data_IF_540942682070
#
_entry.id   IF_540942682070
#
_cell.length_a   1.000
_cell.length_b   1.000
_cell.length_c   1.000
_cell.angle_alpha   90.00
_cell.angle_beta   90.00
_cell.angle_gamma   90.00
#
_symmetry.space_group_name_H-M   'P 1'
#
loop_
_entity.id
_entity.type
_entity.pdbx_description
1 polymer ?
#
# COMPACT_ATOMS: atom_id res chain seq x y z
N UNK A 1 14.96 -38.59 12.12
CA UNK A 1 14.49 -37.35 11.76
C UNK A 1 14.18 -36.89 10.21
N UNK A 2 13.09 -36.74 9.58
CA UNK A 2 12.55 -36.49 8.34
C UNK A 2 13.14 -35.23 8.15
N UNK A 3 14.22 -35.04 7.30
CA UNK A 3 14.33 -33.66 6.74
C UNK A 3 12.92 -32.68 6.15
N UNK A 4 13.07 -31.48 6.82
CA UNK A 4 12.32 -30.66 6.30
C UNK A 4 12.62 -30.89 4.52
N UNK A 5 11.07 -30.38 3.67
CA UNK A 5 10.56 -29.83 2.54
C UNK A 5 10.51 -28.13 2.66
N UNK A 6 11.82 -27.89 1.63
CA UNK A 6 11.59 -26.88 1.61
C UNK A 6 10.95 -26.59 -0.12
N UNK A 7 10.35 -25.34 -0.22
CA UNK A 7 9.88 -24.76 -1.15
C UNK A 7 10.09 -23.22 -1.29
N UNK A 8 11.18 -22.81 -1.61
CA UNK A 8 11.31 -21.27 -1.88
C UNK A 8 11.33 -20.75 -3.47
N UNK A 9 11.09 -19.27 -3.15
CA UNK A 9 11.17 -18.84 -4.24
C UNK A 9 12.05 -17.64 -4.19
N UNK A 10 12.58 -17.35 -3.47
CA UNK A 10 13.88 -16.58 -3.04
C UNK A 10 14.99 -17.11 -2.71
N UNK A 11 15.85 -18.60 -3.35
CA UNK A 11 16.83 -19.46 -2.24
C UNK A 11 18.11 -18.59 -2.45
N UNK A 12 18.24 -17.73 -1.50
CA UNK A 12 19.33 -16.87 -0.98
C UNK A 12 20.15 -17.72 -0.18
N UNK A 13 21.56 -17.62 0.34
CA UNK A 13 21.85 -18.17 0.86
C UNK A 13 21.86 -18.09 2.28
N UNK A 14 21.53 -17.07 2.47
CA UNK A 14 21.10 -16.61 4.19
C UNK A 14 19.78 -17.47 4.23
N UNK A 15 18.66 -17.14 3.55
CA UNK A 15 17.26 -17.91 3.61
C UNK A 15 17.35 -19.29 3.77
N UNK A 16 18.09 -20.31 3.10
CA UNK A 16 18.60 -21.40 3.14
C UNK A 16 19.34 -21.72 4.20
N UNK A 17 20.03 -20.83 5.11
CA UNK A 17 21.21 -21.37 5.57
C UNK A 17 20.05 -21.65 7.55
N UNK A 18 18.58 -21.23 7.45
CA UNK A 18 18.37 -21.13 8.12
C UNK A 18 17.82 -22.24 9.15
N UNK A 19 17.72 -22.50 10.29
CA UNK A 19 17.67 -24.10 10.67
C UNK A 19 16.16 -24.58 10.81
N UNK A 20 15.75 -24.64 9.26
CA UNK A 20 14.50 -25.58 9.36
C UNK A 20 14.27 -26.89 9.51
N UNK A 21 14.89 -27.69 9.93
CA UNK A 21 14.99 -29.18 10.69
C UNK A 21 14.42 -28.71 12.42
N UNK A 22 14.16 -27.33 12.99
CA UNK A 22 13.86 -27.23 14.10
C UNK A 22 12.49 -26.12 14.29
N UNK A 23 11.96 -26.42 14.77
CA UNK A 23 10.93 -25.52 15.68
C UNK A 23 10.80 -24.11 15.44
N UNK A 24 9.74 -23.45 15.34
CA UNK A 24 10.08 -21.89 15.27
C UNK A 24 10.12 -21.66 16.52
N UNK A 25 9.68 -22.09 17.53
CA UNK A 25 9.91 -21.85 18.65
C UNK A 25 11.24 -21.60 19.41
N UNK A 26 12.19 -22.58 18.90
CA UNK A 26 13.35 -22.81 19.22
C UNK A 26 14.12 -21.85 18.63
N UNK A 27 13.70 -20.70 17.45
CA UNK A 27 14.97 -19.95 17.21
C UNK A 27 15.05 -18.77 17.89
N UNK A 28 16.79 -18.52 18.42
CA UNK A 28 16.78 -17.94 19.06
C UNK A 28 18.22 -17.28 18.72
N UNK A 29 17.95 -15.61 19.31
CA UNK A 29 19.56 -14.82 19.13
C UNK A 29 20.61 -15.62 19.53
N UNK A 30 21.86 -14.82 19.42
CA UNK A 30 22.41 -15.08 18.35
C UNK A 30 22.28 -15.90 17.13
N UNK A 31 21.82 -16.92 17.15
CA UNK A 31 22.29 -18.40 16.22
C UNK A 31 21.31 -18.06 15.16
N UNK A 32 19.94 -17.60 15.30
CA UNK A 32 19.23 -16.87 14.04
C UNK A 32 19.23 -14.99 13.97
N UNK A 33 19.34 -14.45 12.94
CA UNK A 33 19.32 -13.07 13.26
C UNK A 33 17.83 -13.03 12.98
N UNK A 34 17.39 -13.27 14.06
CA UNK A 34 16.09 -12.42 14.35
C UNK A 34 16.00 -10.56 14.70
N UNK A 35 14.71 -10.10 14.32
CA UNK A 35 14.12 -8.55 14.39
C UNK A 35 13.15 -9.18 15.18
N UNK A 36 13.29 -8.18 16.63
CA UNK A 36 12.09 -7.73 16.93
C UNK A 36 11.01 -6.72 16.51
N UNK A 37 10.44 -6.95 16.00
CA UNK A 37 9.14 -6.10 15.50
C UNK A 37 8.33 -6.14 16.09
N UNK A 38 7.48 -4.70 16.81
CA UNK A 38 6.38 -4.96 17.60
C UNK A 38 5.17 -5.28 16.17
N UNK A 39 5.07 -6.34 16.80
CA UNK A 39 3.53 -6.64 15.18
C UNK A 39 2.20 -7.06 16.36
N UNK A 40 1.24 -6.61 16.47
CA UNK A 40 -0.18 -7.29 16.99
C UNK A 40 -0.13 -8.43 17.21
N UNK A 41 -1.24 -8.83 18.19
CA UNK A 41 -1.21 -10.40 18.24
C UNK A 41 -1.92 -11.03 17.21
N UNK A 42 -0.80 -12.39 16.92
CA UNK A 42 -1.37 -13.02 15.95
C UNK A 42 -1.70 -14.42 16.64
N UNK A 43 -2.73 -15.03 15.72
CA UNK A 43 -3.41 -16.40 16.10
C UNK A 43 -1.84 -17.83 16.19
N UNK A 44 -0.80 -17.43 15.27
CA UNK A 44 -0.08 -18.47 15.19
C UNK A 44 1.51 -17.41 15.43
N UNK A 45 2.27 -18.74 15.78
CA UNK A 45 3.95 -17.62 16.02
C UNK A 45 4.52 -17.48 14.94
N UNK A 46 4.94 -15.91 14.98
CA UNK A 46 5.78 -14.99 13.99
C UNK A 46 6.73 -14.61 14.34
N UNK A 47 8.03 -14.84 13.65
CA UNK A 47 9.58 -14.15 13.85
C UNK A 47 9.75 -13.32 12.54
N UNK A 48 10.79 -12.22 12.94
CA UNK A 48 11.25 -11.90 11.69
C UNK A 48 12.02 -12.04 11.91
N UNK A 49 13.27 -12.18 10.71
CA UNK A 49 14.40 -13.04 10.32
C UNK A 49 15.19 -11.96 9.07
N UNK A 50 16.24 -11.43 9.89
CA UNK A 50 16.88 -10.56 8.47
C UNK A 50 17.80 -11.92 7.96
N UNK A 51 17.84 -12.07 6.50
CA UNK A 51 18.65 -12.57 5.83
C UNK A 51 18.85 -12.06 4.23
N UNK A 52 20.43 -12.32 3.77
CA UNK A 52 20.76 -11.33 2.88
C UNK A 52 20.30 -10.21 2.26
N UNK A 53 20.58 -9.41 3.79
CA UNK A 53 20.12 -7.64 4.03
C UNK A 53 17.83 -7.82 3.17
N UNK A 54 17.25 -8.68 3.75
CA UNK A 54 15.90 -8.74 3.43
C UNK A 54 15.61 -9.00 4.29
N UNK A 55 14.37 -8.55 5.18
CA UNK A 55 13.72 -8.86 6.20
C UNK A 55 12.30 -9.76 5.67
N UNK A 56 12.19 -11.20 6.58
CA UNK A 56 11.09 -12.12 6.42
C UNK A 56 10.37 -12.05 7.34
N UNK A 57 8.82 -12.71 7.03
CA UNK A 57 8.28 -12.75 8.11
C UNK A 57 7.93 -14.48 8.07
N UNK A 58 8.10 -15.27 9.26
CA UNK A 58 7.97 -16.91 9.35
C UNK A 58 6.81 -17.18 10.29
N UNK A 59 6.05 -17.61 9.51
CA UNK A 59 4.56 -17.78 10.58
C UNK A 59 4.58 -19.65 10.50
N UNK A 60 4.43 -20.07 11.69
CA UNK A 60 4.57 -21.33 12.01
C UNK A 60 3.01 -22.05 12.46
N UNK A 61 2.81 -22.88 11.28
CA UNK A 61 0.85 -23.02 10.99
C UNK A 61 1.20 -24.59 10.92
N UNK A 62 -0.69 -24.96 11.19
CA UNK A 62 -0.63 -26.45 10.69
C UNK A 62 -0.19 -26.63 8.97
N UNK A 63 -0.01 -27.89 8.51
CA UNK A 63 0.47 -28.08 7.26
C UNK A 63 -0.28 -27.84 6.09
N UNK A 64 -1.93 -28.21 6.35
CA UNK A 64 -2.84 -27.78 5.17
C UNK A 64 -3.30 -26.48 5.25
N UNK A 65 -2.74 -25.57 5.98
CA UNK A 65 -3.26 -24.01 6.40
C UNK A 65 -2.24 -23.33 5.66
N UNK A 66 -1.19 -23.70 6.01
CA UNK A 66 0.22 -23.01 5.40
C UNK A 66 0.06 -23.20 4.07
N UNK A 67 -0.36 -24.55 3.53
CA UNK A 67 -0.15 -24.78 2.06
C UNK A 67 -1.35 -23.60 1.26
N UNK A 68 -2.46 -23.77 1.91
CA UNK A 68 -3.62 -23.25 1.28
C UNK A 68 -3.62 -21.87 1.28
N UNK A 69 -2.78 -20.87 2.89
CA UNK A 69 -2.27 -19.70 2.33
C UNK A 69 -1.39 -19.41 1.63
N UNK A 70 -0.41 -20.44 1.35
CA UNK A 70 0.24 -20.05 0.45
C UNK A 70 0.10 -19.89 -0.95
N UNK A 71 -0.57 -20.86 -1.67
CA UNK A 71 -1.41 -20.90 -2.85
C UNK A 71 -2.41 -20.03 -3.04
N UNK A 72 -3.06 -19.04 -2.09
CA UNK A 72 -3.62 -18.14 -2.14
C UNK A 72 -2.64 -17.24 -2.70
N UNK A 73 -1.78 -16.18 -1.36
CA UNK A 73 -0.66 -15.23 -1.80
C UNK A 73 -0.48 -15.29 -2.88
N UNK A 74 -0.19 -16.83 -3.08
CA UNK A 74 0.70 -16.69 -4.52
C UNK A 74 -0.42 -15.86 -5.84
N UNK A 75 -1.59 -16.53 -5.49
CA UNK A 75 -2.73 -15.90 -6.79
C UNK A 75 -2.51 -14.75 -6.52
N UNK A 76 -2.57 -14.10 -5.54
CA UNK A 76 -3.05 -12.54 -5.44
C UNK A 76 -1.91 -12.03 -5.69
N UNK A 77 -0.26 -12.43 -5.36
CA UNK A 77 0.35 -11.64 -6.37
C UNK A 77 1.00 -11.65 -8.16
N UNK A 78 0.40 -12.97 -8.42
CA UNK A 78 0.36 -13.42 -9.94
C UNK A 78 -0.85 -12.20 -10.66
N UNK A 79 -2.01 -11.97 -9.43
CA UNK A 79 -3.17 -10.75 -10.13
C UNK A 79 -2.64 -9.40 -9.70
N UNK A 80 -1.41 -9.14 -9.22
CA UNK A 80 -0.93 -8.34 -8.87
C UNK A 80 -1.77 -7.38 -8.02
N UNK A 81 -2.42 -7.92 -6.76
CA UNK A 81 -3.03 -7.54 -5.85
C UNK A 81 -2.46 -7.25 -4.54
N UNK A 82 -2.54 -6.04 -3.71
CA UNK A 82 -2.08 -5.65 -2.79
C UNK A 82 -1.84 -6.58 -1.55
N UNK A 83 -1.05 -7.54 -1.58
CA UNK A 83 -1.11 -8.59 -0.34
C UNK A 83 0.55 -9.00 -0.01
N UNK A 84 0.99 -9.14 1.01
CA UNK A 84 2.49 -9.68 1.00
C UNK A 84 3.01 -11.28 0.30
N UNK A 85 4.08 -10.95 -0.23
CA UNK A 85 4.33 -11.73 -1.19
C UNK A 85 4.81 -12.99 -0.54
N UNK A 86 4.61 -14.08 -0.97
CA UNK A 86 4.90 -15.83 -0.33
C UNK A 86 6.53 -15.31 -0.96
N UNK A 87 7.25 -15.47 0.00
CA UNK A 87 9.03 -16.61 -0.28
C UNK A 87 9.05 -17.36 -0.05
N UNK A 88 8.44 -18.23 0.41
CA UNK A 88 8.16 -19.84 0.60
C UNK A 88 7.62 -20.44 1.29
N UNK A 89 7.41 -21.95 1.47
CA UNK A 89 6.66 -23.07 2.31
C UNK A 89 7.73 -24.10 2.66
N UNK A 90 7.75 -24.38 4.19
CA UNK A 90 8.72 -25.25 4.52
C UNK A 90 7.87 -26.36 5.41
N UNK A 91 7.68 -27.45 5.10
CA UNK A 91 6.90 -28.28 5.47
C UNK A 91 8.11 -29.33 6.93
N UNK A 92 7.51 -29.26 7.81
CA UNK A 92 8.17 -29.91 9.06
C UNK A 92 7.81 -31.09 9.16
N UNK A 93 7.47 -32.18 8.33
CA UNK A 93 6.89 -33.68 9.02
C UNK A 93 7.09 -34.30 10.19
N UNK A 94 8.41 -33.68 10.87
CA UNK A 94 9.06 -34.48 12.41
C UNK A 94 7.94 -33.80 13.46
N UNK A 95 7.64 -31.98 13.23
CA UNK A 95 6.62 -31.31 13.95
C UNK A 95 5.69 -31.36 13.73
N UNK A 96 5.14 -31.81 12.64
CA UNK A 96 3.85 -32.00 12.21
C UNK A 96 2.88 -30.08 12.06
N UNK A 97 4.60 -29.26 11.74
CA UNK A 97 4.26 -27.92 11.31
C UNK A 97 4.21 -27.49 9.85
N UNK A 98 4.19 -25.84 9.18
CA UNK A 98 4.64 -25.84 8.61
C UNK A 98 5.07 -24.38 8.88
N UNK A 99 6.16 -23.88 7.75
CA UNK A 99 6.54 -22.39 8.16
C UNK A 99 6.35 -21.66 6.90
N UNK A 100 5.28 -21.22 6.73
CA UNK A 100 5.21 -19.67 5.78
C UNK A 100 5.40 -18.77 5.52
N UNK A 101 6.83 -18.29 4.66
CA UNK A 101 7.67 -17.25 4.95
C UNK A 101 7.51 -16.45 3.55
N UNK A 102 7.03 -15.24 3.83
CA UNK A 102 6.60 -13.82 3.41
C UNK A 102 7.75 -13.16 3.36
N UNK A 103 7.93 -12.47 2.62
CA UNK A 103 8.69 -10.96 2.60
C UNK A 103 7.83 -9.89 3.35
N UNK A 104 8.53 -9.14 3.97
CA UNK A 104 8.14 -8.15 5.06
C UNK A 104 8.10 -6.75 4.30
N UNK A 105 7.04 -6.43 4.65
CA UNK A 105 6.68 -4.98 3.40
C UNK A 105 7.43 -4.11 4.39
N UNK A 106 8.40 -3.56 3.60
CA UNK A 106 9.38 -2.08 4.65
C UNK A 106 8.47 -0.76 3.78
N UNK A 107 8.88 -0.09 5.17
CA UNK A 107 7.90 1.35 5.17
C UNK A 107 6.62 1.07 5.18
N UNK A 108 5.72 -0.48 5.97
CA UNK A 108 4.69 -0.63 6.44
C UNK A 108 4.78 -0.52 7.81
N UNK A 109 3.46 -0.27 8.32
CA UNK A 109 2.74 -0.22 9.65
C UNK A 109 1.56 -0.57 9.86
N UNK A 110 1.58 -1.15 11.07
CA UNK A 110 0.08 -1.51 11.62
C UNK A 110 -0.65 -0.36 11.86
N UNK A 111 -2.15 -0.59 11.79
CA UNK A 111 -3.30 0.47 12.54
C UNK A 111 -2.85 1.27 13.70
N UNK A 112 -2.13 0.23 14.43
CA UNK A 112 -2.78 1.05 15.91
C UNK A 112 -0.94 1.39 16.00
N UNK A 113 -0.21 1.40 15.38
CA UNK A 113 1.15 2.45 15.74
C UNK A 113 0.75 3.84 14.94
N UNK A 114 0.25 4.08 13.80
CA UNK A 114 -0.75 4.78 12.88
C UNK A 114 -1.29 6.16 14.07
N UNK A 115 -2.40 5.07 14.52
CA UNK A 115 -3.12 5.73 15.42
C UNK A 115 -2.69 6.03 16.89
N UNK A 116 -1.60 5.56 17.17
CA UNK A 116 -1.37 6.22 18.44
C UNK A 116 -0.47 7.35 18.30
N UNK A 117 0.05 7.95 17.14
CA UNK A 117 0.71 8.66 16.99
C UNK A 117 -0.22 9.95 16.20
N UNK A 118 -1.24 9.35 15.87
CA UNK A 118 -2.49 10.25 15.03
C UNK A 118 -3.14 11.16 16.30
N UNK A 119 -2.70 12.43 16.72
CA UNK A 119 -3.71 13.25 17.38
C UNK A 119 -5.54 12.64 17.83
N UNK A 120 -6.38 12.19 18.55
CA UNK A 120 -6.84 12.27 18.65
C UNK A 120 -7.99 13.38 17.94
N UNK A 121 -8.35 14.40 17.71
CA UNK A 121 -8.28 15.21 17.17
C UNK A 121 -8.39 15.61 15.28
N UNK A 122 -7.59 14.56 14.79
CA UNK A 122 -7.72 14.67 13.65
C UNK A 122 -8.24 13.62 12.94
N UNK A 123 -9.65 14.11 12.60
CA UNK A 123 -10.38 12.88 11.95
C UNK A 123 -10.21 12.23 10.29
N UNK A 124 -9.77 13.65 9.39
CA UNK A 124 -9.12 13.03 8.32
C UNK A 124 -7.83 12.51 8.03
N UNK A 125 -7.06 12.02 8.91
CA UNK A 125 -5.90 10.45 8.79
C UNK A 125 -6.33 9.62 8.95
N UNK A 126 -7.80 9.56 10.23
CA UNK A 126 -8.46 7.87 10.20
C UNK A 126 -9.59 8.12 9.24
N UNK A 127 -9.54 9.02 8.50
CA UNK A 127 -10.46 8.61 7.24
C UNK A 127 -9.80 8.35 6.03
N UNK A 128 -8.34 8.71 6.08
CA UNK A 128 -7.66 8.31 4.85
C UNK A 128 -7.12 6.53 4.95
N UNK A 129 -7.19 6.47 6.30
CA UNK A 129 -7.11 5.02 6.41
C UNK A 129 -7.90 4.13 5.98
N UNK A 130 -9.59 4.35 6.32
CA UNK A 130 -10.86 3.71 6.10
C UNK A 130 -10.64 4.11 5.05
N UNK A 131 -10.24 4.89 4.22
CA UNK A 131 -10.50 4.78 1.93
C UNK A 131 -9.56 3.56 2.13
N UNK A 132 -8.33 3.96 2.44
CA UNK A 132 -7.23 2.60 1.82
C UNK A 132 -7.48 1.11 2.00
N UNK A 133 -8.51 0.98 3.43
CA UNK A 133 -9.18 -0.04 3.41
C UNK A 133 -10.55 -0.18 2.50
N UNK A 134 -11.27 0.56 2.28
CA UNK A 134 -11.91 0.17 1.64
C UNK A 134 -11.82 -0.06 0.27
N UNK A 135 -10.55 0.49 -0.55
CA UNK A 135 -9.94 0.59 -1.67
C UNK A 135 -9.59 -1.05 -1.94
N UNK A 136 -8.82 -1.36 -0.66
CA UNK A 136 -7.97 -2.83 -0.86
C UNK A 136 -9.41 -3.67 -0.91
N UNK A 137 -10.37 -3.62 -0.06
CA UNK A 137 -11.31 -4.56 -0.15
C UNK A 137 -12.31 -4.57 -1.59
N UNK A 138 -12.89 -3.33 -2.32
CA UNK A 138 -13.01 -3.07 -3.88
C UNK A 138 -12.04 -3.69 -4.55
N UNK A 139 -10.95 -3.96 -4.60
CA UNK A 139 -9.98 -4.30 -5.32
C UNK A 139 -9.83 -6.18 -5.16
N UNK A 140 -9.59 -6.82 -3.85
CA UNK A 140 -10.12 -8.06 -3.80
C UNK A 140 -11.49 -8.74 -4.51
N UNK A 141 -12.76 -7.87 -4.12
CA UNK A 141 -13.88 -8.27 -4.64
C UNK A 141 -13.67 -8.09 -5.82
N UNK A 142 -13.48 -7.40 -6.93
CA UNK A 142 -13.44 -7.19 -8.23
C UNK A 142 -12.79 -8.11 -8.83
N UNK A 143 -11.48 -8.76 -8.63
CA UNK A 143 -10.52 -10.37 -8.52
C UNK A 143 -11.53 -11.05 -8.32
N UNK A 144 -12.44 -11.35 -7.57
CA UNK A 144 -13.36 -12.89 -7.16
C UNK A 144 -12.40 -13.08 -5.43
N UNK A 145 -12.37 -12.50 -4.90
CA UNK A 145 -11.00 -12.41 -3.47
C UNK A 145 -11.98 -12.35 -2.63
N UNK A 146 -12.51 -13.23 -1.69
CA UNK A 146 -13.32 -13.22 -0.46
C UNK A 146 -12.19 -13.23 0.54
N UNK A 147 -12.29 -12.51 1.21
CA UNK A 147 -11.60 -12.19 2.30
C UNK A 147 -11.77 -12.98 3.87
N UNK A 148 -12.67 -13.16 4.16
CA UNK A 148 -13.61 -13.81 5.05
C UNK A 148 -12.73 -13.59 6.37
N UNK A 149 -11.91 -12.48 6.40
CA UNK A 149 -11.28 -11.99 8.02
C UNK A 149 -10.66 -10.65 7.72
N UNK A 150 -11.51 -9.85 7.06
CA UNK A 150 -11.38 -8.06 7.16
C UNK A 150 -10.87 -7.25 8.31
N UNK A 151 -9.72 -6.97 8.89
CA UNK A 151 -9.70 -6.43 9.99
C UNK A 151 -8.41 -5.57 9.98
N UNK A 152 -8.12 -4.38 10.78
CA UNK A 152 -7.05 -3.92 11.26
C UNK A 152 -5.85 -4.79 11.49
N UNK A 153 -6.24 -5.82 12.38
CA UNK A 153 -5.21 -6.62 12.59
C UNK A 153 -4.35 -7.60 11.42
N UNK A 154 -5.27 -8.04 10.48
CA UNK A 154 -4.54 -8.32 9.29
C UNK A 154 -4.33 -7.38 8.02
N UNK A 155 -4.29 -5.80 8.15
CA UNK A 155 -4.04 -4.98 7.03
C UNK A 155 -2.76 -4.33 7.74
N UNK A 156 -1.84 -3.81 6.72
CA UNK A 156 -0.33 -3.41 6.59
C UNK A 156 -1.14 -1.72 6.10
N UNK A 157 -0.55 -0.86 6.16
CA UNK A 157 -0.58 0.33 5.49
C UNK A 157 0.90 1.02 4.98
N UNK A 158 1.07 1.39 3.90
CA UNK A 158 2.08 1.85 3.54
C UNK A 158 1.43 3.63 2.64
N UNK A 159 2.71 4.28 2.84
CA UNK A 159 2.43 5.66 1.96
C UNK A 159 2.79 4.87 0.64
N UNK A 160 2.01 5.51 -0.88
CA UNK A 160 2.22 5.24 -2.35
C UNK A 160 1.60 6.81 -2.74
N UNK A 161 2.78 7.21 -2.73
CA UNK A 161 2.99 9.02 -3.25
C UNK A 161 2.21 9.67 -1.99
N UNK A 162 1.49 10.69 -2.63
CA UNK A 162 -0.29 11.60 -1.77
C UNK A 162 -1.33 10.37 -0.84
N UNK A 163 -0.99 9.18 -1.27
CA UNK A 163 -2.39 8.44 -0.36
C UNK A 163 -1.49 7.43 0.26
N UNK A 164 -2.43 6.82 1.07
CA UNK A 164 -2.09 5.38 1.90
C UNK A 164 -2.80 4.02 0.64
N UNK A 165 -2.03 3.16 0.77
CA UNK A 165 -2.14 1.55 0.47
C UNK A 165 -2.32 0.39 1.62
N UNK A 166 -3.14 0.67 1.81
CA UNK A 166 -3.46 -0.59 2.68
C UNK A 166 -3.28 -2.12 1.56
N UNK A 167 -2.96 -2.90 2.26
CA UNK A 167 -2.30 -4.49 2.02
C UNK A 167 -2.98 -5.24 2.99
N UNK A 168 -2.88 -6.86 2.47
CA UNK A 168 -3.40 -7.84 2.90
C UNK A 168 -2.58 -8.40 3.64
N UNK A 169 -2.51 -8.97 4.61
CA UNK A 169 -1.42 -9.62 5.72
C UNK A 169 -1.47 -11.26 5.61
N UNK A 170 -3.17 -11.62 6.50
CA UNK A 170 -3.34 -12.80 6.61
C UNK A 170 -4.27 -13.17 5.56
N UNK A 171 -4.04 -14.35 4.84
CA UNK A 171 -5.12 -14.63 3.69
C UNK A 171 -5.64 -16.54 4.49
N UNK A 172 -5.41 -16.41 5.13
CA UNK A 172 -5.70 -18.02 5.81
C UNK A 172 -7.28 -18.53 5.67
N UNK A 173 -7.54 -17.40 5.76
CA UNK A 173 -9.53 -17.27 5.46
C UNK A 173 -10.00 -17.03 3.98
N UNK A 174 -9.42 -16.72 3.46
CA UNK A 174 -8.98 -16.32 1.84
C UNK A 174 -10.16 -17.56 1.24
N UNK A 175 -10.68 -16.65 0.03
CA UNK A 175 -11.63 -18.01 -0.98
C UNK A 175 -10.79 -17.22 -2.09
N UNK A 176 -10.72 -17.81 -3.56
CA UNK A 176 -10.73 -17.27 -4.65
C UNK A 176 -11.32 -17.93 -5.37
N UNK A 177 -12.63 -17.26 -6.22
CA UNK A 177 -13.93 -17.51 -6.79
C UNK A 177 -13.81 -17.01 -8.20
N UNK A 178 -14.39 -17.20 -9.58
CA UNK A 178 -14.45 -16.53 -10.64
C UNK A 178 -15.08 -15.19 -10.29
N UNK A 179 -16.00 -15.04 -9.83
CA UNK A 179 -16.58 -13.73 -9.43
C UNK A 179 -17.42 -14.14 -8.13
N UNK A 180 -17.01 -12.77 -7.14
CA UNK A 180 -18.01 -13.05 -6.12
C UNK A 180 -19.58 -12.82 -6.16
N UNK A 181 -20.51 -13.34 -5.52
CA UNK A 181 -21.67 -13.20 -4.98
C UNK A 181 -22.27 -11.90 -4.37
N UNK A 182 -22.82 -10.91 -4.63
CA UNK A 182 -23.25 -10.03 -3.65
C UNK A 182 -23.33 -10.68 -1.88
N UNK A 183 -23.93 -11.41 -2.13
CA UNK A 183 -24.17 -12.25 -0.68
C UNK A 183 -22.56 -12.54 -0.33
N UNK A 184 -21.72 -12.77 -0.87
CA UNK A 184 -19.93 -12.97 -0.59
C UNK A 184 -19.35 -11.83 0.17
N UNK A 185 -19.78 -10.69 -1.10
CA UNK A 185 -19.50 -9.28 -0.66
C UNK A 185 -20.30 -8.53 0.23
N UNK A 186 -20.87 -8.80 0.35
CA UNK A 186 -22.09 -8.35 1.83
C UNK A 186 -21.49 -9.05 3.43
N UNK A 187 -21.10 -10.57 3.37
CA UNK A 187 -20.59 -10.76 4.09
C UNK A 187 -19.31 -10.74 4.71
N UNK A 188 -18.55 -9.87 3.38
CA UNK A 188 -16.96 -9.30 4.19
C UNK A 188 -17.32 -8.64 4.23
N UNK A 189 -18.19 -7.40 4.32
CA UNK A 189 -18.43 -6.00 4.56
C UNK A 189 -18.89 -6.12 6.23
N UNK A 190 -19.89 -7.07 6.48
CA UNK A 190 -20.32 -7.72 7.84
C UNK A 190 -19.11 -7.60 8.58
N UNK A 191 -18.26 -8.49 8.22
CA UNK A 191 -16.71 -9.23 8.91
C UNK A 191 -16.05 -7.34 9.34
N UNK A 192 -15.94 -7.04 8.42
CA UNK A 192 -15.16 -5.90 7.91
C UNK A 192 -15.49 -4.65 9.18
N UNK A 193 -17.17 -4.86 9.15
CA UNK A 193 -17.50 -3.04 10.05
C UNK A 193 -17.01 -3.85 11.25
N UNK A 194 -17.33 -5.15 11.84
CA UNK A 194 -17.32 -5.36 13.19
C UNK A 194 -16.20 -5.43 13.56
N UNK A 195 -15.01 -6.27 12.95
CA UNK A 195 -13.63 -6.10 13.14
C UNK A 195 -13.05 -4.52 13.37
N UNK A 196 -13.36 -3.93 12.32
CA UNK A 196 -12.70 -2.72 12.36
C UNK A 196 -13.07 -2.00 13.74
N UNK A 197 -14.38 -1.54 13.81
CA UNK A 197 -15.32 -1.25 15.12
C UNK A 197 -14.76 -2.09 16.38
N UNK A 198 -14.52 -3.16 16.37
CA UNK A 198 -13.67 -3.66 17.78
C UNK A 198 -12.30 -3.21 17.80
N UNK A 199 -11.29 -3.06 16.91
CA UNK A 199 -9.81 -2.74 16.62
C UNK A 199 -10.13 -1.19 16.68
N UNK A 200 -11.03 -0.30 16.86
CA UNK A 200 -10.62 1.13 16.96
C UNK A 200 -11.26 1.50 18.49
N UNK A 201 -11.92 0.65 18.96
CA UNK A 201 -12.36 0.71 20.65
C UNK A 201 -11.14 0.05 21.47
N UNK A 202 -10.70 -0.90 21.14
CA UNK A 202 -9.86 -1.69 22.26
C UNK A 202 -8.59 -0.69 21.89
N UNK A 203 -8.43 -0.36 20.86
CA UNK A 203 -7.35 0.76 21.07
C UNK A 203 -7.43 2.10 21.21
N UNK A 204 -8.77 3.12 21.20
CA UNK A 204 -9.43 3.98 22.21
C UNK A 204 -9.02 3.32 23.53
N UNK A 205 -9.52 2.55 24.01
CA UNK A 205 -9.56 1.95 25.51
C UNK A 205 -8.10 2.05 26.17
N UNK A 206 -7.13 1.34 25.63
CA UNK A 206 -5.73 1.34 25.87
C UNK A 206 -5.10 2.63 25.81
N UNK A 207 -5.29 3.81 24.96
CA UNK A 207 -4.87 4.72 24.87
C UNK A 207 -5.69 5.71 26.06
N UNK A 208 -6.04 5.39 26.85
CA UNK A 208 -7.02 6.14 27.50
C UNK A 208 -7.89 7.19 27.40
N UNK A 209 -8.24 6.74 25.70
CA UNK A 209 -9.31 8.07 25.24
C UNK A 209 -10.73 7.72 26.22
N UNK A 210 -11.57 9.38 25.87
CA UNK A 210 -12.92 9.36 26.88
C UNK A 210 -13.85 8.38 25.84
N UNK A 211 -14.81 7.58 26.79
CA UNK A 211 -15.62 6.70 26.24
C UNK A 211 -16.25 6.99 25.37
N UNK A 212 -16.73 8.57 25.27
CA UNK A 212 -17.85 9.34 24.35
C UNK A 212 -17.20 9.25 22.78
N UNK A 213 -15.80 8.70 23.01
CA UNK A 213 -15.20 9.00 21.44
C UNK A 213 -15.39 7.22 20.62
N UNK A 214 -16.22 6.34 21.69
CA UNK A 214 -16.20 5.05 21.30
C UNK A 214 -17.91 5.24 19.85
N UNK A 215 -18.27 6.06 19.99
CA UNK A 215 -19.65 6.04 19.21
C UNK A 215 -19.29 7.04 18.00
N UNK A 216 -17.91 7.75 17.79
CA UNK A 216 -17.65 8.21 17.18
C UNK A 216 -16.46 7.42 16.43
N UNK A 217 -16.40 6.52 16.73
CA UNK A 217 -15.07 5.52 16.23
C UNK A 217 -16.29 4.20 15.56
N UNK A 218 -17.36 4.13 16.02
CA UNK A 218 -18.14 3.01 15.66
C UNK A 218 -18.53 3.46 14.20
N UNK A 219 -18.97 4.65 14.44
CA UNK A 219 -19.82 5.40 13.23
C UNK A 219 -19.19 5.50 12.23
N UNK A 220 -17.73 5.76 12.06
CA UNK A 220 -16.49 6.07 10.84
C UNK A 220 -16.26 4.26 10.55
N UNK A 221 -16.35 3.11 11.84
CA UNK A 221 -15.94 2.18 11.14
C UNK A 221 -17.34 1.78 10.03
N UNK A 222 -18.69 2.03 10.39
CA UNK A 222 -19.78 1.98 9.30
C UNK A 222 -19.71 2.58 8.40
N UNK A 223 -19.21 3.86 8.31
CA UNK A 223 -18.68 4.24 6.84
C UNK A 223 -17.55 3.68 6.12
N UNK A 224 -17.18 3.03 6.37
CA UNK A 224 -16.18 1.94 5.59
C UNK A 224 -17.11 1.10 4.47
N UNK A 225 -18.10 0.84 4.87
CA UNK A 225 -19.17 0.46 4.04
C UNK A 225 -19.54 0.84 3.37
N UNK A 226 -19.66 2.36 3.46
CA UNK A 226 -20.69 3.63 2.56
C UNK A 226 -19.57 3.42 1.51
N UNK A 227 -18.27 4.07 1.76
CA UNK A 227 -16.87 4.18 1.00
C UNK A 227 -16.58 3.18 0.04
N UNK A 228 -16.96 1.74 0.56
CA UNK A 228 -16.48 0.91 -0.20
C UNK A 228 -17.82 0.62 -1.01
N UNK A 229 -19.21 1.00 -1.00
CA UNK A 229 -20.29 0.60 -2.04
C UNK A 229 -20.31 2.19 -2.82
N UNK A 230 -20.09 3.19 -2.51
CA UNK A 230 -19.81 4.34 -3.64
C UNK A 230 -18.71 3.94 -4.63
N UNK A 231 -17.54 3.52 -4.16
CA UNK A 231 -16.44 3.11 -5.14
C UNK A 231 -16.59 1.30 -5.72
N UNK A 232 -17.75 0.64 -5.04
CA UNK A 232 -18.29 0.21 -6.16
C UNK A 232 -19.33 -0.01 -7.21
N UNK A 233 -19.75 0.99 -6.69
CA UNK A 233 -20.96 1.55 -7.98
C UNK A 233 -19.96 2.03 -8.39
N UNK A 234 -19.34 3.62 -8.78
CA UNK A 234 -18.74 4.05 -8.95
C UNK A 234 -17.40 3.41 -10.51
N UNK A 235 -17.32 1.79 -10.50
CA UNK A 235 -16.24 1.31 -11.02
C UNK A 235 -17.75 0.58 -11.99
N UNK A 236 -18.65 0.13 -11.41
CA UNK A 236 -19.66 -0.80 -12.05
C UNK A 236 -20.73 -0.05 -13.04
N UNK A 237 -21.14 1.29 -12.86
CA UNK A 237 -21.68 2.46 -13.45
C UNK A 237 -21.75 2.16 -15.03
N UNK A 238 -22.74 2.39 -15.42
CA UNK A 238 -22.61 3.35 -16.92
C UNK A 238 -23.32 4.51 -17.15
N UNK A 239 -23.00 5.56 -16.30
CA UNK A 239 -23.94 6.61 -16.38
C UNK A 239 -23.95 7.37 -17.65
N UNK A 240 -24.96 7.98 -17.81
CA UNK A 240 -25.66 8.29 -19.26
C UNK A 240 -25.51 9.97 -19.10
N UNK A 241 -24.70 10.63 -19.77
CA UNK A 241 -24.78 12.13 -19.63
C UNK A 241 -25.29 12.74 -20.95
N UNK A 242 -25.43 14.18 -20.67
CA UNK A 242 -25.62 14.88 -21.71
C UNK A 242 -24.56 15.07 -22.71
N UNK A 243 -24.35 15.33 -23.82
CA UNK A 243 -23.12 15.41 -24.32
C UNK A 243 -22.15 17.27 -24.19
N UNK A 244 -22.82 18.32 -23.72
CA UNK A 244 -22.52 18.86 -22.98
C UNK A 244 -21.84 18.98 -21.42
N UNK A 245 -22.37 17.75 -20.79
CA UNK A 245 -21.99 17.36 -19.26
C UNK A 245 -20.59 17.25 -19.55
N UNK A 246 -19.48 17.43 -20.13
CA UNK A 246 -17.99 16.63 -19.88
C UNK A 246 -17.60 17.11 -18.80
N UNK A 247 -17.64 18.10 -17.72
CA UNK A 247 -17.49 18.38 -16.43
C UNK A 247 -18.20 17.06 -15.60
N UNK A 248 -19.32 16.48 -15.58
CA UNK A 248 -19.50 15.16 -15.03
C UNK A 248 -18.53 13.86 -14.72
N UNK A 249 -17.71 13.79 -16.39
CA UNK A 249 -16.41 12.88 -16.75
C UNK A 249 -15.71 13.39 -16.15
N UNK A 250 -15.27 14.21 -16.09
CA UNK A 250 -13.97 14.65 -15.39
C UNK A 250 -14.16 14.65 -13.97
N UNK A 251 -15.60 15.29 -13.07
CA UNK A 251 -15.76 14.73 -11.81
C UNK A 251 -15.33 13.40 -11.30
N UNK A 252 -15.97 12.19 -12.48
CA UNK A 252 -15.95 11.25 -11.96
C UNK A 252 -14.56 10.49 -11.93
N UNK A 253 -13.57 10.57 -12.74
CA UNK A 253 -12.17 10.72 -13.27
C UNK A 253 -11.36 10.79 -11.98
N UNK A 254 -11.57 12.49 -11.78
CA UNK A 254 -11.07 12.83 -10.14
C UNK A 254 -11.40 12.26 -8.61
N UNK A 255 -12.97 11.66 -8.70
CA UNK A 255 -13.26 11.33 -7.76
C UNK A 255 -12.32 9.66 -7.70
N UNK A 256 -12.02 8.96 -8.72
CA UNK A 256 -11.60 7.67 -8.76
C UNK A 256 -9.67 7.93 -8.25
N UNK A 257 -9.37 9.06 -8.81
CA UNK A 257 -8.21 9.28 -8.59
C UNK A 257 -7.99 9.63 -6.64
N UNK A 258 -8.46 10.28 -6.75
CA UNK A 258 -9.06 11.30 -4.85
C UNK A 258 -8.83 9.70 -4.35
N UNK A 259 -9.23 8.34 -4.87
CA UNK A 259 -9.66 7.22 -3.93
C UNK A 259 -8.29 6.57 -4.42
N UNK A 260 -7.81 6.44 -5.47
CA UNK A 260 -6.63 5.80 -5.91
C UNK A 260 -6.57 4.95 -6.72
N UNK A 261 -7.66 4.97 -7.76
CA UNK A 261 -7.81 4.36 -8.75
C UNK A 261 -7.13 5.05 -10.29
N UNK A 262 -6.31 4.33 -10.86
CA UNK A 262 -5.90 4.85 -12.59
C UNK A 262 -6.94 4.61 -13.39
N UNK A 263 -7.69 5.47 -13.85
CA UNK A 263 -8.73 5.44 -15.24
C UNK A 263 -7.45 5.10 -16.14
N UNK A 264 -8.15 4.06 -16.78
CA UNK A 264 -7.19 3.35 -18.17
C UNK A 264 -7.49 3.77 -18.98
N UNK A 265 -9.22 3.45 -19.48
CA UNK A 265 -9.67 3.70 -20.79
C UNK A 265 -11.15 4.62 -20.27
N UNK A 266 -11.18 5.45 -21.06
CA UNK A 266 -12.64 6.11 -21.10
C UNK A 266 -13.65 5.61 -22.39
N UNK A 267 -14.51 5.19 -22.48
CA UNK A 267 -15.35 4.96 -23.69
C UNK A 267 -16.55 5.74 -23.50
N UNK A 268 -16.24 6.25 -24.29
CA UNK A 268 -18.01 7.30 -24.59
C UNK A 268 -18.51 6.61 -26.02
N UNK A 269 -19.74 6.49 -25.69
CA UNK A 269 -21.07 5.83 -26.65
C UNK A 269 -22.48 6.57 -26.65
N UNK A 270 -22.75 6.95 -27.74
CA UNK A 270 -24.22 7.28 -27.99
C UNK A 270 -25.06 6.79 -27.18
N UNK A 271 -26.16 7.43 -26.43
CA UNK A 271 -26.96 6.18 -25.61
C UNK A 271 -28.10 5.74 -26.93
N UNK A 272 -28.57 4.22 -26.40
CA UNK A 272 -29.17 3.89 -27.55
C UNK A 272 -30.41 4.33 -27.53
N UNK A 273 -31.33 4.99 -26.24
CA UNK A 273 -32.52 5.24 -26.07
C UNK A 273 -32.77 6.85 -26.66
N UNK A 274 -31.44 7.62 -26.24
CA UNK A 274 -31.16 8.96 -27.11
C UNK A 274 -30.18 9.23 -27.63
N UNK A 275 -29.79 9.61 -28.72
CA UNK A 275 -28.19 9.87 -29.32
C UNK A 275 -27.78 11.37 -29.02
N UNK A 276 -28.70 11.83 -28.42
CA UNK A 276 -28.02 13.32 -27.75
C UNK A 276 -27.66 13.18 -26.32
N UNK A 277 -27.68 12.20 -25.97
CA UNK A 277 -26.57 11.77 -24.61
C UNK A 277 -25.57 10.07 -25.11
N UNK A 278 -24.91 10.75 -24.24
CA UNK A 278 -23.37 9.50 -24.20
C UNK A 278 -23.54 8.87 -22.83
N UNK A 279 -23.34 7.68 -23.15
CA UNK A 279 -23.00 6.09 -22.01
C UNK A 279 -21.76 6.70 -22.04
N UNK A 280 -21.38 6.86 -20.61
CA UNK A 280 -20.28 6.76 -20.78
C UNK A 280 -19.67 5.44 -19.59
N UNK A 281 -18.13 4.72 -20.24
CA UNK A 281 -17.99 3.32 -19.32
C UNK A 281 -16.72 3.82 -19.22
N UNK A 282 -16.39 3.92 -17.57
CA UNK A 282 -14.72 4.25 -17.11
C UNK A 282 -14.25 2.72 -16.97
N UNK A 283 -13.23 2.35 -17.75
CA UNK A 283 -12.03 1.04 -17.49
C UNK A 283 -11.70 1.55 -16.06
N UNK A 284 -11.17 1.14 -15.28
CA UNK A 284 -10.40 1.28 -14.58
C UNK A 284 -9.39 0.20 -14.53
N UNK A 285 -7.97 0.46 -15.25
CA UNK A 285 -6.93 -0.38 -15.55
C UNK A 285 -6.44 -1.03 -14.35
N UNK A 286 -5.97 -2.22 -14.44
CA UNK A 286 -4.92 -2.84 -13.62
C UNK A 286 -4.30 -1.48 -12.35
N UNK A 287 -4.14 -2.13 -11.23
CA UNK A 287 -3.59 -0.98 -10.56
C UNK A 287 -1.93 -0.66 -10.39
N UNK A 288 -1.55 -1.10 -11.27
CA UNK A 288 -0.30 -1.12 -11.61
C UNK A 288 0.01 -0.13 -13.03
N UNK A 289 -0.67 0.02 -13.76
CA UNK A 289 -0.73 1.00 -15.11
C UNK A 289 0.59 1.49 -15.21
N UNK A 290 0.56 3.05 -14.17
CA UNK A 290 1.15 3.89 -14.30
C UNK A 290 3.00 3.32 -13.89
N UNK A 291 3.02 2.28 -13.00
CA UNK A 291 3.81 1.73 -12.06
C UNK A 291 4.68 0.92 -13.51
N UNK A 292 3.70 -0.02 -14.10
CA UNK A 292 3.84 -0.69 -14.90
C UNK A 292 4.79 -0.05 -15.94
N UNK A 293 4.57 1.22 -16.35
CA UNK A 293 4.74 1.98 -17.91
C UNK A 293 6.23 2.41 -17.27
N UNK A 294 6.09 2.79 -16.10
CA UNK A 294 6.96 3.78 -15.23
C UNK A 294 8.66 2.91 -14.91
N UNK A 295 8.45 2.01 -14.91
CA UNK A 295 8.99 0.44 -14.72
C UNK A 295 9.88 0.03 -16.15
N UNK A 296 8.94 0.13 -17.11
CA UNK A 296 9.88 0.10 -18.83
C UNK A 296 10.16 1.25 -19.19
N UNK A 297 10.45 2.15 -18.68
CA UNK A 297 10.96 3.59 -18.73
C UNK A 297 12.21 3.20 -18.28
N UNK A 298 12.45 3.34 -16.78
CA UNK A 298 13.67 3.51 -15.86
C UNK A 298 14.11 2.08 -15.21
N UNK A 299 13.35 1.43 -14.66
CA UNK A 299 13.53 -0.07 -14.25
C UNK A 299 13.10 0.11 -13.07
N UNK A 300 12.37 1.39 -12.11
CA UNK A 300 11.86 1.24 -11.11
C UNK A 300 10.49 0.32 -11.01
N UNK A 301 10.67 0.06 -9.64
CA UNK A 301 9.94 -0.91 -8.91
C UNK A 301 9.13 -0.20 -8.12
N UNK A 302 8.01 0.48 -8.18
CA UNK A 302 7.29 1.38 -7.11
C UNK A 302 5.81 1.22 -7.01
N UNK A 303 5.34 2.20 -6.35
CA UNK A 303 3.89 2.01 -5.75
C UNK A 303 3.22 2.60 -7.35
N UNK A 304 1.83 2.88 -7.04
CA UNK A 304 0.92 3.39 -8.11
C UNK A 304 0.80 4.83 -8.52
N UNK A 305 0.71 5.39 -7.31
CA UNK A 305 0.20 6.26 -6.53
C UNK A 305 1.84 7.26 -6.44
N UNK A 306 2.89 6.47 -6.36
CA UNK A 306 4.45 6.86 -6.59
C UNK A 306 4.76 7.39 -8.32
N UNK A 307 4.42 6.17 -8.85
CA UNK A 307 4.70 5.74 -10.14
C UNK A 307 3.79 7.50 -11.12
N UNK A 308 2.61 7.54 -10.56
CA UNK A 308 1.87 8.54 -11.07
C UNK A 308 2.57 10.01 -10.97
N UNK A 309 3.02 9.92 -9.80
CA UNK A 309 3.87 11.38 -9.39
C UNK A 309 5.45 11.14 -9.95
N UNK A 310 6.21 10.50 -9.97
CA UNK A 310 7.27 10.54 -10.97
C UNK A 310 6.78 10.67 -12.24
N UNK A 311 6.29 10.20 -13.38
CA UNK A 311 5.94 10.30 -14.70
C UNK A 311 5.80 11.75 -14.52
N UNK A 312 4.93 12.20 -13.89
CA UNK A 312 4.59 13.46 -14.08
C UNK A 312 5.72 14.32 -14.15
N UNK A 313 6.78 14.69 -13.04
CA UNK A 313 7.91 15.05 -13.25
C UNK A 313 8.66 14.50 -14.21
N UNK A 314 8.82 13.53 -14.77
CA UNK A 314 9.50 13.22 -15.81
C UNK A 314 9.09 13.72 -17.18
N UNK A 315 7.79 13.90 -17.54
CA UNK A 315 7.05 14.85 -18.53
C UNK A 315 7.10 15.94 -18.57
N UNK A 316 7.26 16.54 -16.77
CA UNK A 316 8.17 18.08 -17.08
C UNK A 316 9.57 18.05 -17.15
N UNK A 317 9.98 17.30 -17.19
CA UNK A 317 11.50 17.20 -17.42
C UNK A 317 11.73 17.16 -18.69
N UNK A 318 10.85 16.33 -19.77
CA UNK A 318 10.74 16.33 -20.91
C UNK A 318 10.69 17.68 -21.65
N UNK A 319 9.63 18.26 -21.35
CA UNK A 319 9.22 19.60 -21.84
C UNK A 319 10.32 20.45 -21.98
N UNK A 320 10.92 20.26 -20.60
CA UNK A 320 11.99 21.55 -20.62
C UNK A 320 13.44 20.90 -21.32
N UNK A 321 13.46 19.72 -21.41
CA UNK A 321 14.69 19.39 -22.73
C UNK A 321 14.41 19.64 -24.31
N UNK A 322 12.93 19.48 -24.05
CA UNK A 322 12.95 19.44 -25.76
C UNK A 322 12.89 21.23 -26.39
N UNK A 323 12.44 21.90 -25.28
CA UNK A 323 12.49 23.56 -25.41
C UNK A 323 14.15 23.63 -25.22
N UNK A 324 15.01 23.00 -24.79
CA UNK A 324 16.52 23.50 -24.39
C UNK A 324 16.93 22.98 -25.98
N UNK A 325 16.99 21.97 -25.97
CA UNK A 325 17.12 20.96 -27.51
C UNK A 325 16.20 21.67 -29.16
N UNK A 326 15.24 22.52 -28.97
CA UNK A 326 14.76 22.86 -29.87
C UNK A 326 14.35 22.32 -30.92
N UNK A 327 14.17 20.60 -30.43
CA UNK A 327 13.24 19.76 -31.13
C UNK A 327 12.17 18.35 -30.10
N UNK A 328 11.45 17.45 -30.04
CA UNK A 328 11.14 16.85 -29.82
C UNK A 328 11.96 15.77 -29.21
N UNK A 329 12.46 15.36 -27.84
CA UNK A 329 13.06 14.07 -26.91
C UNK A 329 12.43 13.40 -26.53
N UNK A 330 12.67 12.15 -27.24
CA UNK A 330 11.80 10.42 -26.99
C UNK A 330 11.59 10.35 -25.80
N UNK A 331 10.20 9.72 -25.17
CA UNK A 331 10.36 9.49 -23.81
C UNK A 331 11.33 8.84 -23.09
N UNK A 332 11.64 7.73 -23.32
CA UNK A 332 12.75 7.23 -22.91
C UNK A 332 14.25 7.63 -22.92
N UNK A 333 14.82 8.33 -23.97
CA UNK A 333 15.63 9.34 -23.24
C UNK A 333 15.76 10.13 -22.80
N UNK A 334 14.53 11.03 -22.46
CA UNK A 334 13.91 11.82 -21.44
C UNK A 334 13.91 11.15 -20.20
N UNK A 335 13.57 9.98 -19.67
CA UNK A 335 12.95 9.08 -18.45
C UNK A 335 14.45 8.50 -18.07
N UNK A 336 15.80 8.08 -18.88
CA UNK A 336 16.75 7.76 -19.15
C UNK A 336 18.07 9.16 -18.27
N UNK A 337 17.98 10.34 -18.83
CA UNK A 337 18.16 11.37 -18.80
C UNK A 337 17.72 11.97 -17.62
N UNK A 338 16.25 11.74 -16.82
CA UNK A 338 15.53 12.51 -15.90
C UNK A 338 16.34 11.55 -14.83
N UNK A 339 16.29 9.99 -14.61
CA UNK A 339 16.51 9.44 -13.70
C UNK A 339 17.70 10.01 -13.29
N UNK A 340 19.37 9.94 -13.91
CA UNK A 340 20.31 10.55 -13.77
C UNK A 340 20.48 11.90 -13.14
N UNK A 341 19.89 13.04 -13.88
CA UNK A 341 20.18 14.08 -13.45
C UNK A 341 19.07 14.99 -12.33
N UNK A 342 17.68 14.60 -12.43
CA UNK A 342 16.70 14.68 -11.52
C UNK A 342 16.51 13.47 -10.37
N UNK A 343 16.30 12.49 -10.28
CA UNK A 343 15.77 11.56 -9.46
C UNK A 343 17.30 11.42 -8.03
N UNK A 344 17.61 10.80 -9.13
CA UNK A 344 18.94 10.25 -8.17
C UNK A 344 19.58 11.26 -6.91
N UNK A 345 19.86 12.36 -7.64
CA UNK A 345 19.93 13.43 -6.71
C UNK A 345 19.09 13.69 -5.56
N UNK A 346 18.11 14.25 -5.71
CA UNK A 346 16.87 14.58 -5.16
C UNK A 346 16.38 13.94 -4.07
N UNK A 347 16.20 12.45 -4.80
CA UNK A 347 16.01 11.17 -3.68
C UNK A 347 16.56 11.14 -2.27
N UNK A 348 17.71 11.27 -2.68
CA UNK A 348 19.18 10.79 -1.62
C UNK A 348 18.79 12.15 -0.82
N UNK A 349 18.93 13.80 -1.26
CA UNK A 349 18.67 14.95 -0.40
C UNK A 349 17.58 13.99 0.33
N UNK A 350 16.31 14.41 -0.41
CA UNK A 350 14.72 13.67 0.18
C UNK A 350 15.12 13.02 1.34
N UNK A 351 15.29 12.09 1.25
CA UNK A 351 15.36 10.73 1.99
C UNK A 351 16.24 11.25 3.76
N UNK A 352 17.79 11.89 3.04
CA UNK A 352 18.47 12.67 4.43
C UNK A 352 17.32 13.45 4.85
N UNK A 353 16.59 14.53 4.61
CA UNK A 353 16.04 15.72 4.97
C UNK A 353 14.85 15.18 6.18
N UNK A 354 14.32 13.72 5.51
CA UNK A 354 13.47 13.26 6.50
C UNK A 354 13.98 12.02 7.39
N UNK A 355 15.67 12.09 7.65
CA UNK A 355 16.39 11.10 8.23
C UNK A 355 16.40 9.79 8.22
N UNK A 356 16.04 9.70 7.06
CA UNK A 356 15.99 8.36 5.90
C UNK A 356 14.73 7.42 6.62
N UNK A 357 13.45 8.42 6.91
CA UNK A 357 12.40 7.82 7.14
C UNK A 357 11.96 7.13 5.65
N UNK A 358 11.49 5.97 5.34
CA UNK A 358 11.08 5.89 4.45
C UNK A 358 11.84 5.18 3.49
N UNK A 359 11.38 5.15 2.37
CA UNK A 359 11.84 4.96 0.88
C UNK A 359 12.54 6.61 0.13
N UNK A 360 13.71 6.08 -0.29
CA UNK A 360 14.00 7.51 -1.05
C UNK A 360 13.07 8.24 -1.72
N UNK A 361 12.04 7.12 -3.11
CA UNK A 361 11.23 7.37 -3.65
C UNK A 361 10.50 8.09 -2.79
N UNK A 362 9.51 7.45 -1.54
CA UNK A 362 8.51 8.36 -1.10
C UNK A 362 9.20 9.62 -0.75
N UNK A 363 10.24 9.85 -0.24
CA UNK A 363 11.06 10.86 0.28
C UNK A 363 10.95 11.90 -1.03
N UNK A 364 11.39 11.51 -1.66
CA UNK A 364 11.41 12.43 -3.44
C UNK A 364 9.84 13.01 -3.62
N UNK A 365 8.78 11.72 -3.54
CA UNK A 365 7.43 12.12 -3.75
C UNK A 365 6.69 13.25 -2.48
N UNK A 366 7.23 13.29 -1.58
CA UNK A 366 6.87 14.37 0.02
C UNK A 366 7.93 15.76 -0.68
N UNK A 367 8.39 15.08 -1.41
CA UNK A 367 9.57 16.62 -1.79
C UNK A 367 8.55 17.48 -2.77
N UNK A 368 8.32 16.84 -3.49
CA UNK A 368 7.51 16.95 -4.91
C UNK A 368 6.04 17.90 -3.96
N UNK A 369 5.49 17.00 -3.53
CA UNK A 369 4.42 17.75 -2.89
C UNK A 369 4.30 18.97 -2.21
N UNK A 370 5.27 19.01 -1.41
CA UNK A 370 6.03 20.37 -0.83
C UNK A 370 6.27 21.23 -1.19
N UNK A 371 6.72 21.11 -2.57
CA UNK A 371 7.24 22.26 -3.20
C UNK A 371 6.24 22.73 -3.86
N UNK A 372 5.04 21.81 -4.52
CA UNK A 372 3.90 22.22 -4.95
C UNK A 372 3.12 23.46 -3.91
N UNK A 373 2.90 22.95 -2.78
CA UNK A 373 2.03 23.17 -2.02
C UNK A 373 2.79 24.75 -1.90
N UNK A 374 3.82 24.94 -1.42
CA UNK A 374 4.36 26.09 -1.09
C UNK A 374 4.40 27.00 -2.60
N UNK A 375 4.51 26.58 -3.52
CA UNK A 375 4.74 27.23 -4.85
C UNK A 375 3.10 27.80 -5.12
N UNK A 376 2.21 27.24 -4.69
CA UNK A 376 0.63 27.29 -4.63
C UNK A 376 0.87 28.75 -4.03
N UNK A 377 0.96 28.44 -2.62
CA UNK A 377 0.89 29.52 -1.48
C UNK A 377 1.68 30.91 -1.83
N UNK A 378 2.60 30.50 -2.24
CA UNK A 378 3.69 31.40 -2.83
C UNK A 378 2.94 32.70 -4.38
N UNK A 379 2.31 32.01 -5.02
CA UNK A 379 1.95 32.30 -6.31
C UNK A 379 3.10 32.28 -7.34
N UNK A 380 4.34 31.71 -6.82
CA UNK A 380 5.14 31.05 -8.14
C UNK A 380 6.32 30.09 -7.98
N UNK A 381 6.85 29.62 -8.72
CA UNK A 381 7.95 28.34 -7.62
C UNK A 381 8.54 28.67 -6.98
N UNK A 382 9.05 28.36 -5.96
CA UNK A 382 9.90 28.40 -5.18
C UNK A 382 11.36 27.54 -4.96
N UNK A 383 10.83 26.91 -6.08
CA UNK A 383 12.51 25.80 -6.08
C UNK A 383 12.83 25.06 -4.92
N UNK A 384 13.31 23.51 -5.84
CA UNK A 384 13.70 22.64 -4.43
C UNK A 384 14.49 22.82 -3.40
N UNK A 385 15.29 23.41 -3.50
CA UNK A 385 16.33 23.86 -2.29
C UNK A 385 15.24 24.76 -0.79
N UNK A 386 14.37 25.36 -1.81
CA UNK A 386 13.46 25.95 -0.40
C UNK A 386 12.66 24.91 -0.04
N UNK A 387 12.14 23.80 -0.89
CA UNK A 387 11.21 22.74 -0.25
C UNK A 387 11.83 21.38 0.34
N UNK A 388 13.29 21.09 0.26
CA UNK A 388 14.20 20.82 0.72
C UNK A 388 14.52 20.99 2.51
N UNK A 389 14.72 22.39 2.53
CA UNK A 389 14.39 23.31 3.72
C UNK A 389 13.24 23.37 4.69
N UNK A 390 12.28 23.25 3.93
CA UNK A 390 10.99 23.27 4.43
C UNK A 390 10.56 21.56 5.20
N UNK A 391 11.00 20.84 4.21
CA UNK A 391 10.84 19.05 4.70
C UNK A 391 11.56 18.93 5.73
N UNK A 392 13.28 18.96 5.79
CA UNK A 392 13.64 19.08 6.76
C UNK A 392 13.69 19.90 8.07
N UNK A 393 12.82 20.84 7.92
CA UNK A 393 12.34 21.66 9.33
C UNK A 393 11.45 21.53 9.96
N UNK A 394 10.60 20.54 9.29
CA UNK A 394 9.27 20.06 9.71
C UNK A 394 7.78 21.28 9.54
N UNK A 395 8.30 21.70 8.68
CA UNK A 395 7.89 23.58 7.86
C UNK A 395 6.52 22.49 7.01
N UNK A 396 6.13 21.75 6.76
CA UNK A 396 4.78 21.28 6.07
C UNK A 396 3.89 21.90 6.39
N UNK A 397 3.42 22.15 4.95
CA UNK A 397 2.08 22.84 4.82
C UNK A 397 0.76 21.61 5.51
N UNK A 398 -0.08 21.79 6.39
CA UNK A 398 -0.84 21.39 7.24
C UNK A 398 -1.77 20.01 6.30
N UNK A 399 -1.88 20.47 5.21
CA UNK A 399 -2.92 19.66 4.20
C UNK A 399 -1.92 18.53 3.26
N UNK A 400 -0.60 18.84 3.32
CA UNK A 400 0.35 18.05 2.89
C UNK A 400 0.56 16.19 3.46
N UNK A 401 0.51 15.27 2.92
CA UNK A 401 0.84 13.99 3.12
C UNK A 401 1.99 13.48 3.73
N UNK A 402 2.76 14.45 3.41
CA UNK A 402 4.49 14.68 3.21
C UNK A 402 4.12 14.19 5.29
N UNK A 403 3.29 15.03 5.94
CA UNK A 403 3.41 15.39 7.18
C UNK A 403 3.20 13.94 7.69
N UNK A 404 2.59 12.78 7.50
CA UNK A 404 2.50 11.74 7.91
C UNK A 404 3.57 10.97 8.29
N UNK A 405 4.51 11.13 7.27
CA UNK A 405 6.07 10.83 7.23
C UNK A 405 6.78 11.11 7.99
N UNK A 406 6.75 12.26 8.83
CA UNK A 406 7.76 12.91 9.85
C UNK A 406 7.07 12.24 11.18
N UNK A 407 5.80 12.13 11.53
CA UNK A 407 5.70 10.96 12.51
C UNK A 407 6.07 9.56 12.74
N UNK A 408 7.06 9.45 12.13
CA UNK A 408 7.38 7.76 11.87
C UNK A 408 9.30 7.71 12.43
N UNK A 409 9.27 7.11 13.37
CA UNK A 409 10.18 5.99 13.18
C UNK A 409 9.28 4.48 12.59
N UNK A 410 10.19 4.22 11.78
CA UNK A 410 9.28 2.89 10.17
C UNK A 410 9.11 1.86 11.47
N UNK A 411 8.71 0.73 11.29
CA UNK A 411 8.98 -0.63 12.02
C UNK A 411 10.56 -0.76 11.15
N UNK A 412 11.54 -0.06 11.48
CA UNK A 412 13.00 0.09 11.43
C UNK A 412 13.38 -1.36 12.53
N UNK A 413 13.88 -2.40 11.48
CA UNK A 413 14.66 -3.77 12.59
C UNK A 413 15.09 -2.63 13.47
N UNK A 414 15.30 -3.21 14.95
CA UNK A 414 16.01 -2.85 15.87
C UNK A 414 17.61 -3.70 15.79
N UNK A 415 18.82 -2.35 15.77
CA UNK A 415 20.24 -3.41 15.74
C UNK A 415 19.82 -5.05 16.30
N UNK A 416 20.25 -6.24 15.73
CA UNK A 416 20.20 -7.25 16.53
C UNK A 416 20.69 -6.88 17.40
N UNK A 417 20.04 -7.82 18.72
CA UNK A 417 20.24 -7.65 20.00
C UNK A 417 21.84 -8.36 20.22
N UNK A 418 22.66 -7.19 20.66
CA UNK A 418 24.16 -7.67 20.92
C UNK A 418 24.15 -8.59 22.45
N UNK A 419 24.61 -9.74 22.56
CA UNK A 419 25.04 -10.44 23.45
C UNK A 419 26.03 -10.01 24.59
N UNK A 420 24.87 -8.95 25.52
CA UNK A 420 26.09 -8.66 26.94
C UNK A 420 26.29 -9.73 27.89
#
# INVERSE_FOLDING_TARGET
MRPPELRLRAPTPGLLGLPWDRPLSEWVVPEVPLRDIAVGASRHLVKFVDADGLLWAVKDMPPRIAAKEYDVLRRLEEMGLPAVHPAGLVLQPEFETAILVTRYLEGSWQYRRLFMRLPPDQPRHRARLLDAMAGLLVELHRHGVFWGDCSLANTLFSRDGQLLQAWLVDAETSEIHPTLSRGQRRHDLEIMVENVAEGLVDLAERLGLPEEMHQTLIAEAEQVQARYETLWELLHAEPVFGFNDRYRVEGTIRRLNELGFAVDELALRPDAADPSRMRVRVAVGDRRYHAQHLRDLTGLDVGEGQAAILLGDLHAYQAQLCLEAGHDVDESTAARLWVIEVLTPYEQLAHQAVRHAGTPIQAYCDLLEVRWLLSEQAGRDVGTNKALAALAGDVIPTDSAAKMAVAEVPTAPFPVLDPD
#
